data_IF_722017692007
#
_entry.id   IF_722017692007
#
_cell.length_a   1.000
_cell.length_b   1.000
_cell.length_c   1.000
_cell.angle_alpha   90.00
_cell.angle_beta   90.00
_cell.angle_gamma   90.00
#
_symmetry.space_group_name_H-M   'P 1'
#
loop_
_entity.id
_entity.type
_entity.pdbx_description
1 polymer ?
#
# COMPACT_ATOMS: atom_id res chain seq x y z
N UNK A 1 -7.85 21.05 -23.31
CA UNK A 1 -7.61 19.44 -22.38
C UNK A 1 -6.73 20.55 -20.77
N UNK A 2 -7.40 19.60 -20.01
CA UNK A 2 -7.13 20.03 -18.32
C UNK A 2 -5.42 19.52 -18.11
N UNK A 3 -4.85 20.91 -17.51
CA UNK A 3 -3.29 20.28 -17.85
C UNK A 3 -3.27 18.97 -16.81
N UNK A 4 -3.73 18.07 -15.82
CA UNK A 4 -3.37 17.05 -14.98
C UNK A 4 -3.72 15.77 -16.57
N UNK A 5 -4.43 15.86 -17.16
CA UNK A 5 -4.85 14.80 -18.54
C UNK A 5 -3.61 15.07 -19.50
N UNK A 6 -2.64 15.95 -19.71
CA UNK A 6 -1.75 16.18 -20.39
C UNK A 6 -0.43 16.18 -19.86
N UNK A 7 -0.70 16.00 -18.37
CA UNK A 7 0.78 15.60 -17.68
C UNK A 7 0.56 14.07 -17.53
N UNK A 8 -0.69 13.52 -17.11
CA UNK A 8 -0.43 12.38 -16.79
C UNK A 8 -0.37 11.22 -18.40
N UNK A 9 -0.55 11.91 -19.95
CA UNK A 9 -0.56 11.25 -20.91
C UNK A 9 1.20 11.79 -21.17
N UNK A 10 1.64 12.27 -20.86
CA UNK A 10 3.55 12.45 -20.72
C UNK A 10 3.71 11.28 -20.30
N UNK A 11 3.91 11.42 -19.08
CA UNK A 11 4.38 10.33 -18.38
C UNK A 11 4.36 9.17 -18.57
N UNK A 12 2.61 8.96 -18.98
CA UNK A 12 2.51 7.54 -19.60
C UNK A 12 2.64 6.90 -20.38
N UNK A 13 3.11 7.85 -21.29
CA UNK A 13 3.89 7.75 -22.83
C UNK A 13 5.18 6.69 -22.85
N UNK A 14 5.26 5.90 -23.59
CA UNK A 14 6.65 4.84 -23.70
C UNK A 14 7.59 5.12 -24.75
N UNK A 15 6.98 5.47 -26.04
CA UNK A 15 7.68 5.72 -27.14
C UNK A 15 7.25 7.90 -27.67
N UNK A 16 8.00 8.67 -28.04
CA UNK A 16 9.66 8.54 -27.14
C UNK A 16 9.12 8.40 -25.38
N UNK A 17 10.16 7.92 -24.56
CA UNK A 17 9.86 7.58 -23.11
C UNK A 17 9.75 9.38 -22.34
N UNK A 18 8.92 9.60 -21.20
CA UNK A 18 9.01 10.78 -20.99
C UNK A 18 10.72 11.17 -20.20
N UNK A 19 10.62 12.85 -19.82
CA UNK A 19 12.01 13.08 -19.53
C UNK A 19 11.37 13.25 -18.02
N UNK A 20 12.28 12.42 -17.14
CA UNK A 20 11.80 12.23 -15.71
C UNK A 20 12.55 13.23 -15.03
N UNK A 21 13.26 14.18 -15.40
CA UNK A 21 14.23 15.39 -14.31
C UNK A 21 13.05 16.18 -13.71
N UNK A 22 11.88 16.50 -14.00
CA UNK A 22 10.71 17.12 -13.15
C UNK A 22 10.12 15.99 -12.05
N UNK A 23 10.44 15.23 -12.20
CA UNK A 23 10.20 14.13 -10.91
C UNK A 23 11.02 14.14 -9.50
N UNK A 24 10.14 14.29 -8.64
CA UNK A 24 10.80 14.19 -7.63
C UNK A 24 11.38 12.99 -6.93
N UNK A 25 12.75 12.68 -7.04
CA UNK A 25 13.52 11.74 -6.49
C UNK A 25 14.15 11.90 -5.22
N UNK A 26 13.18 11.40 -4.32
CA UNK A 26 13.04 11.41 -2.52
C UNK A 26 14.33 11.05 -1.93
N UNK A 27 15.13 9.72 -2.88
CA UNK A 27 16.10 10.00 -2.39
C UNK A 27 17.57 10.71 -2.32
N UNK A 28 16.86 11.38 -3.33
CA UNK A 28 18.17 12.26 -3.92
C UNK A 28 17.81 13.97 -3.60
N UNK A 29 16.52 13.90 -2.92
CA UNK A 29 16.40 14.74 -2.14
C UNK A 29 16.99 15.93 -0.94
N UNK A 30 18.09 15.95 -1.26
CA UNK A 30 19.50 16.53 -0.20
C UNK A 30 18.48 17.97 -0.22
N UNK A 31 17.06 18.53 0.49
CA UNK A 31 16.48 19.72 1.06
C UNK A 31 16.94 20.80 -0.62
N UNK A 32 16.39 20.58 -1.20
CA UNK A 32 16.65 21.83 -2.46
C UNK A 32 15.09 22.66 -1.56
N UNK A 33 15.71 23.92 -0.73
CA UNK A 33 15.19 24.78 -0.63
C UNK A 33 14.28 25.52 -1.62
N UNK A 34 14.04 25.14 -2.62
CA UNK A 34 13.14 25.41 -4.18
C UNK A 34 12.13 25.13 -4.25
N UNK A 35 12.02 23.72 -3.34
CA UNK A 35 10.05 22.97 -3.81
C UNK A 35 9.23 23.26 -2.75
N UNK A 36 9.53 24.05 -1.89
CA UNK A 36 8.48 24.32 -0.87
C UNK A 36 8.15 22.80 -0.07
N UNK A 37 9.11 21.70 -0.10
CA UNK A 37 9.48 20.46 0.61
C UNK A 37 9.61 20.66 1.99
N UNK A 38 9.69 20.09 3.10
CA UNK A 38 10.36 20.00 4.46
C UNK A 38 10.43 18.62 4.56
N UNK A 39 11.59 18.00 5.67
CA UNK A 39 11.64 17.30 6.49
C UNK A 39 11.51 17.24 7.86
N UNK A 40 10.71 16.37 8.29
CA UNK A 40 9.96 16.02 9.40
C UNK A 40 10.52 15.54 10.46
N UNK A 41 10.57 15.99 11.69
CA UNK A 41 11.62 14.91 12.58
C UNK A 41 10.60 13.52 12.92
N UNK A 42 10.91 12.63 13.08
CA UNK A 42 9.88 11.58 13.57
C UNK A 42 9.65 12.06 15.29
N UNK A 43 8.36 11.11 15.58
CA UNK A 43 8.02 11.14 16.56
C UNK A 43 8.28 9.50 17.47
N UNK A 44 9.02 9.55 18.97
CA UNK A 44 8.67 8.24 19.51
C UNK A 44 7.38 7.93 19.17
N UNK A 45 7.85 6.33 19.29
CA UNK A 45 6.17 5.38 19.43
C UNK A 45 6.02 5.49 20.85
N UNK A 46 4.70 4.64 20.83
CA UNK A 46 4.28 4.27 22.15
C UNK A 46 4.91 3.14 22.85
N UNK A 47 5.00 2.47 24.14
CA UNK A 47 5.94 0.97 24.35
C UNK A 47 5.13 -0.23 23.40
N UNK A 48 4.01 -0.03 23.58
CA UNK A 48 3.69 -1.24 22.67
C UNK A 48 3.64 -1.65 21.39
N UNK A 49 3.55 -0.26 20.87
CA UNK A 49 3.65 -0.08 19.18
C UNK A 49 5.43 -0.67 18.94
N UNK A 50 6.39 0.34 19.74
CA UNK A 50 8.07 -0.31 19.55
C UNK A 50 8.10 -1.90 19.52
N UNK A 51 7.23 -2.29 20.29
CA UNK A 51 7.46 -4.19 20.71
C UNK A 51 6.95 -4.20 19.04
N UNK A 52 6.00 -4.52 18.90
CA UNK A 52 5.40 -4.47 17.46
C UNK A 52 6.06 -4.55 16.28
N UNK A 53 6.70 -3.15 16.36
CA UNK A 53 7.43 -3.01 15.22
C UNK A 53 8.56 -3.87 14.52
N UNK A 54 9.11 -4.66 15.10
CA UNK A 54 10.12 -5.74 14.63
C UNK A 54 9.09 -6.84 13.99
N UNK A 55 8.19 -7.47 14.41
CA UNK A 55 7.49 -8.15 14.16
C UNK A 55 7.14 -7.62 12.62
N UNK A 56 6.32 -6.12 12.29
CA UNK A 56 6.24 -5.69 11.55
C UNK A 56 7.42 -5.64 10.54
N UNK A 57 8.30 -5.75 10.49
CA UNK A 57 9.83 -5.51 9.40
C UNK A 57 9.75 -4.19 9.10
N UNK A 58 9.43 -3.03 10.32
CA UNK A 58 9.65 -1.89 10.00
C UNK A 58 10.47 -1.30 10.91
N UNK A 59 11.62 -0.53 10.32
CA UNK A 59 12.88 0.88 10.73
C UNK A 59 12.30 1.46 12.15
N UNK A 60 13.28 1.43 12.85
CA UNK A 60 12.80 3.00 13.52
C UNK A 60 12.53 3.69 13.34
N UNK A 61 11.78 4.76 14.07
CA UNK A 61 11.11 6.53 13.26
C UNK A 61 12.56 6.67 13.09
N UNK A 62 13.44 6.94 13.95
CA UNK A 62 15.04 8.04 13.81
C UNK A 62 15.61 7.17 12.58
N UNK A 63 15.05 6.01 12.03
CA UNK A 63 15.78 5.98 10.38
C UNK A 63 14.75 6.49 9.17
N UNK A 64 13.86 7.11 9.46
CA UNK A 64 12.49 7.34 8.51
C UNK A 64 13.11 8.66 7.89
N UNK A 65 12.81 8.78 6.47
CA UNK A 65 12.90 10.13 5.94
C UNK A 65 11.45 10.62 6.00
N UNK A 66 10.95 11.65 6.34
CA UNK A 66 9.25 11.91 6.52
C UNK A 66 9.45 13.36 5.33
N UNK A 67 8.67 13.63 4.41
CA UNK A 67 8.66 14.63 3.83
C UNK A 67 6.97 14.90 3.82
N UNK A 68 7.07 16.72 4.22
CA UNK A 68 5.42 17.41 4.03
C UNK A 68 5.55 18.29 2.95
N UNK A 69 4.73 18.71 2.24
CA UNK A 69 4.52 19.89 1.48
C UNK A 69 3.80 20.93 1.84
N UNK A 70 4.13 22.09 1.76
CA UNK A 70 3.73 23.68 2.16
C UNK A 70 2.75 23.42 1.06
N UNK A 71 2.46 23.68 0.02
CA UNK A 71 1.18 23.35 -1.19
C UNK A 71 0.26 22.34 -1.22
N UNK A 72 0.74 21.14 0.01
CA UNK A 72 -0.14 20.29 -0.20
C UNK A 72 -0.41 20.08 1.31
N UNK A 73 -1.23 20.80 2.22
CA UNK A 73 -1.20 20.58 3.68
C UNK A 73 -1.76 19.15 3.58
N UNK A 74 -1.25 18.11 4.82
CA UNK A 74 -1.91 16.71 5.01
C UNK A 74 -1.31 15.68 4.03
N UNK A 75 -0.43 16.12 3.24
CA UNK A 75 0.40 15.05 2.56
C UNK A 75 1.73 15.00 2.99
N UNK A 76 1.73 13.48 3.10
CA UNK A 76 3.03 13.00 3.82
C UNK A 76 3.67 11.84 3.30
N UNK A 77 4.81 11.97 2.94
CA UNK A 77 5.35 11.06 2.29
C UNK A 77 6.41 10.57 3.62
N UNK A 78 6.37 9.23 3.86
CA UNK A 78 7.67 8.79 4.43
C UNK A 78 8.01 7.51 3.79
N UNK A 79 9.65 7.41 3.66
CA UNK A 79 10.71 6.97 2.91
C UNK A 79 11.60 5.89 3.82
N UNK A 80 12.22 5.00 3.73
CA UNK A 80 13.26 3.85 4.43
C UNK A 80 12.33 3.75 5.44
N UNK A 81 11.00 3.19 5.46
CA UNK A 81 10.19 2.77 6.34
C UNK A 81 10.07 1.30 6.74
N UNK A 82 10.33 0.33 5.69
CA UNK A 82 10.75 -0.88 6.43
C UNK A 82 11.84 -1.34 6.34
N UNK A 83 12.19 -2.49 6.47
CA UNK A 83 13.55 -3.29 6.64
C UNK A 83 13.37 -4.34 5.10
N UNK A 84 14.33 -4.48 4.29
CA UNK A 84 14.24 -5.61 3.54
C UNK A 84 13.15 -6.45 3.89
N UNK A 85 13.42 -7.68 4.67
CA UNK A 85 12.87 -8.86 4.96
C UNK A 85 11.33 -8.50 5.35
N UNK A 86 11.26 -7.39 5.98
CA UNK A 86 9.57 -6.74 6.06
C UNK A 86 8.93 -6.44 5.03
N UNK A 87 9.88 -5.36 3.68
CA UNK A 87 8.91 -5.26 2.49
C UNK A 87 8.16 -6.24 2.28
N UNK A 88 9.78 -7.54 1.56
CA UNK A 88 9.24 -9.22 1.46
C UNK A 88 8.46 -9.24 2.04
N UNK A 89 8.23 -9.43 3.54
CA UNK A 89 7.06 -10.44 3.87
C UNK A 89 5.53 -9.44 3.81
N UNK A 90 5.15 -7.97 3.61
CA UNK A 90 4.33 -7.47 3.35
C UNK A 90 4.07 -7.85 2.14
N UNK A 91 4.67 -7.66 0.92
CA UNK A 91 4.77 -8.65 -0.74
C UNK A 91 3.74 -9.46 -0.84
N UNK A 92 4.78 -10.69 -0.15
CA UNK A 92 4.11 -12.10 0.32
C UNK A 92 2.41 -11.88 0.97
N UNK A 93 2.66 -11.22 1.55
CA UNK A 93 0.78 -10.83 2.51
C UNK A 93 -0.30 -10.15 1.52
N UNK A 94 0.28 -9.28 0.92
CA UNK A 94 -0.43 -9.23 -0.62
C UNK A 94 -0.69 -10.08 -1.24
N UNK A 95 0.29 -10.99 -1.51
CA UNK A 95 0.09 -11.81 -2.71
C UNK A 95 -0.35 -13.09 -2.24
N UNK A 96 -0.67 -13.67 -1.31
CA UNK A 96 -0.75 -14.74 -0.39
C UNK A 96 -1.87 -14.83 0.33
N UNK A 97 -2.12 -14.00 1.18
CA UNK A 97 -3.23 -13.84 2.47
C UNK A 97 -4.21 -13.01 2.03
N UNK A 98 -3.91 -11.50 1.49
CA UNK A 98 -5.17 -10.45 0.81
C UNK A 98 -5.16 -10.47 -0.20
N UNK A 99 -5.47 -11.83 -1.10
CA UNK A 99 -5.87 -12.70 -2.21
C UNK A 99 -6.62 -13.32 -2.27
N UNK A 100 -6.37 -14.17 -0.70
CA UNK A 100 -7.04 -15.33 -0.82
C UNK A 100 -8.73 -14.97 -0.07
N UNK A 101 -9.65 -15.73 -0.13
CA UNK A 101 -10.61 -15.81 0.62
C UNK A 101 -10.79 -15.88 2.34
N UNK A 102 -11.71 -14.67 2.78
CA UNK A 102 -12.71 -13.99 2.40
C UNK A 102 -12.52 -12.69 2.26
N UNK A 103 -11.16 -12.43 1.86
CA UNK A 103 -11.14 -10.93 1.14
C UNK A 103 -11.56 -10.82 -1.00
N UNK A 104 -12.21 -10.16 -1.08
CA UNK A 104 -12.62 -9.82 -2.44
C UNK A 104 -11.79 -9.10 -2.97
N UNK A 105 -11.24 -9.86 -4.50
CA UNK A 105 -10.93 -9.66 -5.47
C UNK A 105 -11.54 -9.39 -6.64
N UNK A 106 -10.39 -8.74 -7.87
CA UNK A 106 -11.11 -9.04 -8.97
C UNK A 106 -11.57 -10.20 -9.34
N UNK A 107 -10.95 -11.06 -9.11
CA UNK A 107 -11.08 -12.71 -9.75
C UNK A 107 -12.24 -12.99 -9.73
N UNK A 108 -13.14 -12.95 -8.32
CA UNK A 108 -14.40 -13.21 -7.66
C UNK A 108 -15.40 -12.63 -8.73
N UNK A 109 -15.08 -11.14 -9.10
CA UNK A 109 -16.46 -10.33 -9.92
C UNK A 109 -16.25 -10.92 -11.72
N UNK A 110 -15.03 -11.56 -11.63
CA UNK A 110 -14.90 -12.49 -13.10
C UNK A 110 -15.36 -13.83 -12.84
N UNK A 111 -15.83 -14.17 -11.90
CA UNK A 111 -16.17 -15.21 -12.03
C UNK A 111 -15.32 -16.60 -12.44
N UNK A 112 -14.47 -16.36 -12.14
CA UNK A 112 -12.85 -17.29 -12.17
C UNK A 112 -13.42 -18.36 -11.33
N UNK A 113 -13.23 -19.52 -11.55
CA UNK A 113 -13.41 -20.54 -10.38
C UNK A 113 -11.49 -21.44 -10.56
N UNK A 114 -11.60 -21.67 -8.91
CA UNK A 114 -10.54 -21.68 -8.54
C UNK A 114 -11.13 -23.94 -8.49
N UNK A 115 -11.52 -24.23 -9.11
CA UNK A 115 -12.13 -25.62 -8.76
C UNK A 115 -11.85 -26.05 -7.46
N UNK A 116 -12.60 -25.61 -6.49
CA UNK A 116 -12.76 -25.37 -4.82
C UNK A 116 -11.05 -25.07 -4.33
N UNK A 117 -9.93 -24.83 -5.51
CA UNK A 117 -8.66 -25.25 -4.28
C UNK A 117 -8.68 -23.54 -3.78
N UNK A 118 -7.80 -23.35 -2.93
CA UNK A 118 -7.40 -22.13 -2.27
C UNK A 118 -6.87 -21.48 -3.61
N UNK A 119 -7.07 -19.86 -3.15
CA UNK A 119 -6.04 -18.85 -3.82
C UNK A 119 -4.13 -19.36 -4.16
N UNK A 120 -3.73 -19.47 -2.82
CA UNK A 120 -2.33 -19.66 -3.14
C UNK A 120 -1.96 -21.18 -3.41
N UNK A 121 -2.99 -22.14 -3.06
CA UNK A 121 -2.94 -23.64 -3.87
C UNK A 121 -2.78 -23.29 -5.58
N UNK A 122 -3.89 -22.37 -6.11
CA UNK A 122 -4.04 -22.55 -7.38
C UNK A 122 -2.50 -21.49 -8.33
N UNK A 123 -2.37 -20.89 -7.29
CA UNK A 123 -0.87 -20.40 -8.16
C UNK A 123 0.78 -20.81 -7.36
N UNK A 124 0.49 -21.47 -6.38
CA UNK A 124 1.81 -22.29 -5.96
C UNK A 124 1.92 -23.96 -6.27
N UNK A 125 3.03 -23.73 -7.11
CA UNK A 125 3.16 -25.10 -7.71
C UNK A 125 2.55 -25.98 -8.76
N UNK A 126 2.08 -25.26 -9.60
CA UNK A 126 1.72 -25.77 -11.50
C UNK A 126 3.37 -26.23 -11.46
N UNK A 127 3.37 -27.55 -12.73
CA UNK A 127 4.99 -27.83 -13.48
C UNK A 127 5.00 -26.75 -14.76
N UNK A 128 3.88 -26.34 -14.97
CA UNK A 128 3.70 -25.73 -16.28
C UNK A 128 3.61 -24.44 -15.68
N UNK A 129 4.75 -23.33 -16.38
CA UNK A 129 4.55 -21.93 -15.71
C UNK A 129 3.60 -20.84 -16.37
N UNK A 130 2.80 -21.95 -17.16
CA UNK A 130 1.95 -20.77 -18.01
C UNK A 130 0.80 -20.00 -17.18
N UNK A 131 0.24 -21.27 -16.89
CA UNK A 131 -1.09 -20.90 -15.82
C UNK A 131 -1.05 -20.69 -14.47
N UNK A 132 -0.64 -20.68 -13.35
CA UNK A 132 -0.27 -19.09 -12.35
C UNK A 132 0.11 -18.21 -12.78
N UNK A 133 0.91 -18.02 -14.00
CA UNK A 133 1.54 -16.81 -14.12
C UNK A 133 0.66 -16.16 -14.96
N UNK A 134 -0.85 -16.62 -15.72
CA UNK A 134 -1.83 -15.99 -15.89
C UNK A 134 -2.70 -15.77 -14.67
N UNK A 135 -2.78 -16.54 -13.69
CA UNK A 135 -4.06 -15.88 -12.70
C UNK A 135 -3.66 -15.20 -11.67
N UNK A 136 -2.17 -15.15 -11.27
CA UNK A 136 -1.46 -14.00 -11.10
C UNK A 136 -1.66 -12.50 -11.99
N UNK A 137 -1.20 -12.55 -12.94
CA UNK A 137 -1.53 -11.44 -14.38
C UNK A 137 -2.60 -11.10 -14.20
N UNK A 138 -3.93 -11.54 -14.02
CA UNK A 138 -5.59 -11.35 -13.74
C UNK A 138 -5.67 -10.79 -13.06
N UNK A 139 -4.77 -10.86 -11.36
CA UNK A 139 -5.18 -10.28 -10.21
C UNK A 139 -4.75 -8.35 -10.40
N UNK A 140 -6.01 -7.90 -9.74
CA UNK A 140 -5.62 -6.39 -10.24
C UNK A 140 -6.20 -5.54 -8.67
N UNK A 141 -6.57 -5.97 -7.79
CA UNK A 141 -6.95 -5.71 -6.28
C UNK A 141 -7.56 -6.82 -5.72
N UNK A 142 -7.67 -6.39 -4.17
CA UNK A 142 -7.97 -6.85 -3.30
C UNK A 142 -8.88 -6.03 -2.40
N UNK A 143 -9.69 -6.19 -1.61
CA UNK A 143 -10.27 -5.67 -0.79
C UNK A 143 -10.44 -6.09 0.82
N UNK A 144 -9.67 -5.60 1.81
CA UNK A 144 -10.05 -5.92 3.30
C UNK A 144 -10.47 -5.14 4.44
N UNK A 145 -11.62 -5.66 5.11
CA UNK A 145 -12.47 -4.92 5.62
C UNK A 145 -13.84 -4.93 5.09
N UNK A 146 -14.40 -3.40 5.14
CA UNK A 146 -15.42 -2.70 4.72
C UNK A 146 -15.21 -3.26 3.25
N UNK A 147 -16.12 -4.09 1.90
CA UNK A 147 -15.17 -4.15 0.63
C UNK A 147 -16.19 -3.04 -0.29
N UNK A 148 -14.95 -2.34 -0.88
CA UNK A 148 -15.95 -0.69 -1.75
C UNK A 148 -16.68 -1.87 -2.48
N UNK A 149 -18.08 -1.60 -3.01
CA UNK A 149 -19.00 -1.80 -4.07
C UNK A 149 -18.44 -0.30 -5.19
N UNK A 150 -18.21 -1.37 -6.42
CA UNK A 150 -17.45 -0.44 -7.26
C UNK A 150 -18.13 0.22 -8.62
N UNK A 151 -19.64 -0.59 -7.86
CA UNK A 151 -20.83 -0.23 -9.08
C UNK A 151 -21.52 1.51 -8.36
N UNK A 152 -21.69 1.00 -7.17
CA UNK A 152 -22.76 1.99 -6.01
C UNK A 152 -22.11 2.67 -5.49
N UNK A 153 -20.66 2.29 -5.51
CA UNK A 153 -19.46 3.30 -4.42
C UNK A 153 -19.83 3.46 -3.36
N UNK A 154 -20.18 2.59 -2.62
CA UNK A 154 -20.74 2.74 -1.01
C UNK A 154 -20.08 1.89 -0.28
N UNK A 155 -19.94 1.42 1.21
CA UNK A 155 -19.34 0.58 1.44
C UNK A 155 -20.83 -0.08 2.47
N UNK A 156 -20.45 -1.32 2.60
CA UNK A 156 -22.04 -2.13 3.49
C UNK A 156 -21.69 -2.44 4.57
N UNK A 157 -22.48 -3.04 5.79
CA UNK A 157 -22.59 -3.52 6.91
C UNK A 157 -22.38 -5.03 7.10
N UNK A 158 -22.91 -5.40 5.73
CA UNK A 158 -23.13 -6.84 5.47
C UNK A 158 -21.99 -7.19 4.38
N UNK A 159 -21.48 -6.34 3.62
CA UNK A 159 -20.21 -6.73 3.02
C UNK A 159 -18.51 -6.28 3.26
N UNK A 160 -18.51 -6.94 4.69
CA UNK A 160 -17.06 -7.10 5.24
C UNK A 160 -16.14 -8.46 5.14
N UNK A 161 -14.96 -8.32 5.13
CA UNK A 161 -14.17 -9.00 6.32
C UNK A 161 -13.49 -8.52 7.41
N UNK A 162 -12.70 -9.68 8.05
CA UNK A 162 -12.13 -8.92 9.32
C UNK A 162 -10.93 -8.09 8.60
N UNK A 163 -10.36 -7.17 9.46
CA UNK A 163 -9.27 -6.64 9.08
C UNK A 163 -8.01 -7.21 10.23
N UNK A 164 -6.86 -7.46 9.36
CA UNK A 164 -5.73 -8.11 10.19
C UNK A 164 -5.45 -7.24 11.26
N UNK A 165 -5.08 -7.31 12.38
CA UNK A 165 -4.71 -6.58 13.54
C UNK A 165 -2.87 -5.91 13.31
N UNK A 166 -2.21 -6.71 11.97
CA UNK A 166 -1.04 -6.27 11.72
C UNK A 166 -1.34 -5.13 10.81
N UNK A 167 -2.42 -5.26 9.93
CA UNK A 167 -2.74 -4.01 9.47
C UNK A 167 -2.71 -2.48 9.87
N UNK A 168 -4.03 -3.14 11.00
CA UNK A 168 -4.22 -1.61 12.19
C UNK A 168 -3.14 -1.63 12.55
N UNK A 169 -2.53 -2.31 13.34
CA UNK A 169 -1.01 -2.03 14.05
C UNK A 169 -0.17 -1.19 13.21
N UNK A 170 0.30 -1.55 11.89
CA UNK A 170 1.44 -1.18 10.58
C UNK A 170 0.25 0.59 10.69
N UNK A 171 -0.52 1.14 10.74
CA UNK A 171 -1.35 2.05 10.39
C UNK A 171 -0.80 2.83 11.69
N UNK A 172 -1.27 2.74 12.79
CA UNK A 172 -0.90 3.25 13.80
C UNK A 172 0.32 3.56 14.07
N UNK A 173 1.07 2.35 13.50
CA UNK A 173 2.41 2.85 13.93
C UNK A 173 2.94 3.78 13.00
N UNK A 174 2.54 3.88 11.86
CA UNK A 174 2.93 5.42 10.56
C UNK A 174 2.55 6.62 11.04
N UNK A 175 1.31 6.64 11.62
CA UNK A 175 0.14 7.63 12.25
C UNK A 175 1.43 8.23 13.69
N UNK A 176 1.42 7.60 14.37
CA UNK A 176 1.80 7.76 15.70
C UNK A 176 3.59 8.11 15.15
N UNK A 177 4.62 7.33 14.30
CA UNK A 177 5.84 8.04 13.64
C UNK A 177 6.13 9.08 13.52
N UNK A 178 4.89 9.26 12.33
CA UNK A 178 4.65 10.59 11.52
C UNK A 178 4.22 11.87 12.68
N UNK A 179 3.65 11.53 13.81
CA UNK A 179 3.53 12.80 14.83
C UNK A 179 1.79 12.84 14.57
N UNK A 180 1.27 12.21 14.23
CA UNK A 180 -0.33 12.17 14.38
C UNK A 180 -0.89 10.82 15.03
N UNK A 181 -0.39 10.82 16.58
CA UNK A 181 -0.90 9.99 17.02
C UNK A 181 -2.59 10.05 17.36
N UNK A 182 -3.40 9.87 16.80
CA UNK A 182 -4.49 9.87 16.34
C UNK A 182 -5.66 8.01 16.99
N UNK A 183 -5.92 8.66 18.26
CA UNK A 183 -7.01 7.36 19.25
C UNK A 183 -7.97 7.01 18.56
N UNK A 184 -8.86 7.74 17.64
CA UNK A 184 -9.77 7.69 16.75
C UNK A 184 -9.64 6.91 15.22
N UNK A 185 -8.29 6.70 15.10
CA UNK A 185 -7.94 6.08 13.69
C UNK A 185 -8.19 4.54 13.64
N UNK A 186 -8.96 3.69 12.77
CA UNK A 186 -8.99 2.55 12.61
C UNK A 186 -8.86 2.09 11.02
N UNK A 187 -8.04 0.91 11.30
CA UNK A 187 -8.32 0.74 9.63
C UNK A 187 -10.01 -0.15 9.62
N UNK A 188 -10.49 0.48 8.62
CA UNK A 188 -11.64 -0.41 8.59
C UNK A 188 -12.36 -0.63 6.70
N UNK A 189 -11.46 0.04 6.15
CA UNK A 189 -10.93 -0.45 4.72
C UNK A 189 -9.71 -0.35 4.18
N UNK A 190 -9.60 -1.05 3.00
CA UNK A 190 -8.47 -1.35 2.73
C UNK A 190 -8.46 -1.71 1.01
N UNK A 191 -7.38 -1.55 0.47
CA UNK A 191 -7.44 -1.66 -1.22
C UNK A 191 -5.66 -1.99 -1.66
N UNK A 192 -5.72 -2.95 -2.03
CA UNK A 192 -4.08 -3.85 -2.37
C UNK A 192 -4.26 -4.69 -3.31
#
# INVERSE_FOLDING_TARGET
MDNFKKLFKYYKSKKPPPDFSNVFNLHELQIRAEESIYCKKHHPLPHELESLRINLGVRKPSEWLIYTFENHPGLIIISNAFTNDGAMSWIKKCLQQFSESPYRTNLTNLGIDLEGKSWWSSIKGSLSRDEPTKLVSQLRWSTIGYHHNWDTKEYSEVDKSPVPNEVEFLCQLFLCGAGYPNSNFKAEAGIS
#
